data_IF_121187423832
#
_entry.id   IF_121187423832
#
_cell.length_a   1.000
_cell.length_b   1.000
_cell.length_c   1.000
_cell.angle_alpha   90.00
_cell.angle_beta   90.00
_cell.angle_gamma   90.00
#
_symmetry.space_group_name_H-M   'P 1'
#
loop_
_entity.id
_entity.type
_entity.pdbx_description
1 polymer ?
#
# COMPACT_ATOMS: atom_id res chain seq x y z
N UNK A 1 15.39 -17.29 1.61
CA UNK A 1 16.03 -16.24 1.04
C UNK A 1 15.92 -14.72 2.11
N UNK A 2 16.90 -14.96 2.58
CA UNK A 2 16.66 -13.31 3.32
C UNK A 2 16.41 -12.15 2.50
N UNK A 3 15.46 -11.39 2.95
CA UNK A 3 14.95 -10.37 2.01
C UNK A 3 15.91 -9.39 2.09
N UNK A 4 16.51 -8.80 0.53
CA UNK A 4 17.01 -7.33 0.62
C UNK A 4 16.60 -6.15 1.41
N UNK A 5 15.17 -6.47 1.02
CA UNK A 5 14.19 -5.24 1.98
C UNK A 5 13.47 -5.86 3.22
N UNK A 6 13.90 -5.21 4.11
CA UNK A 6 13.12 -6.00 5.59
C UNK A 6 12.12 -5.30 6.34
N UNK A 7 12.55 -3.83 5.44
CA UNK A 7 11.20 -2.70 6.11
C UNK A 7 9.90 -2.29 5.05
N UNK A 8 8.79 -2.36 5.61
CA UNK A 8 7.95 -1.52 4.69
C UNK A 8 7.49 -0.20 5.22
N UNK A 9 6.66 0.87 4.67
CA UNK A 9 6.47 2.54 5.37
C UNK A 9 5.08 1.85 4.64
N UNK A 10 3.78 1.96 5.72
CA UNK A 10 2.42 2.50 5.44
C UNK A 10 2.16 3.61 5.68
N UNK A 11 2.33 4.49 4.78
CA UNK A 11 1.37 6.22 5.02
C UNK A 11 -0.23 5.67 5.32
N UNK A 12 -0.45 6.28 6.39
CA UNK A 12 -1.99 5.92 7.18
C UNK A 12 -2.60 7.44 8.15
N UNK A 13 -1.49 8.45 7.59
CA UNK A 13 -2.11 9.87 8.37
C UNK A 13 -3.10 10.24 7.48
N UNK A 14 -3.97 10.15 6.38
CA UNK A 14 -4.66 10.59 5.73
C UNK A 14 -6.39 10.53 6.26
N UNK A 15 -7.31 11.37 5.97
CA UNK A 15 -8.17 11.47 6.58
C UNK A 15 -9.45 10.95 5.63
N UNK A 16 -9.00 10.03 5.39
CA UNK A 16 -9.83 8.84 4.43
C UNK A 16 -11.64 9.79 3.90
N UNK A 17 -11.88 11.24 3.11
CA UNK A 17 -12.57 11.99 3.00
C UNK A 17 -13.38 11.52 1.90
N UNK A 18 -12.92 10.70 1.06
CA UNK A 18 -13.78 10.13 0.06
C UNK A 18 -14.94 8.98 0.66
N UNK A 19 -14.39 8.50 1.60
CA UNK A 19 -15.72 7.70 2.24
C UNK A 19 -16.32 7.99 3.14
N UNK A 20 -16.33 9.39 3.76
CA UNK A 20 -16.96 10.01 4.87
C UNK A 20 -18.50 9.79 4.37
N UNK A 21 -19.21 9.26 5.13
CA UNK A 21 -18.96 9.84 7.00
C UNK A 21 -18.69 8.65 7.44
N UNK A 22 -18.79 7.28 7.16
CA UNK A 22 -17.95 6.29 7.68
C UNK A 22 -16.75 6.53 8.28
N UNK A 23 -15.91 6.97 7.63
CA UNK A 23 -14.72 7.73 8.28
C UNK A 23 -14.34 8.79 9.10
N UNK A 24 -15.26 9.68 9.85
CA UNK A 24 -15.52 10.13 10.91
C UNK A 24 -15.18 9.53 12.06
N UNK A 25 -15.72 8.63 11.99
CA UNK A 25 -15.66 7.54 13.81
C UNK A 25 -14.57 6.62 13.81
N UNK A 26 -13.67 6.29 12.39
CA UNK A 26 -12.92 5.00 12.87
C UNK A 26 -11.76 5.42 11.52
N UNK A 27 -10.31 5.51 11.68
CA UNK A 27 -9.61 5.12 9.83
C UNK A 27 -9.36 4.32 8.92
N UNK A 28 -9.48 5.13 7.88
CA UNK A 28 -10.06 4.15 6.27
C UNK A 28 -9.38 3.23 6.15
N UNK A 29 -8.24 2.36 6.77
CA UNK A 29 -7.57 1.55 6.73
C UNK A 29 -7.87 0.38 7.74
N UNK A 30 -8.92 0.90 8.74
CA UNK A 30 -9.90 -0.36 9.24
C UNK A 30 -10.57 -0.65 8.88
N UNK A 31 -11.12 -0.40 7.56
CA UNK A 31 -12.63 -0.20 6.69
C UNK A 31 -12.22 -2.03 6.47
N UNK A 32 -13.36 -3.05 6.88
CA UNK A 32 -12.99 -4.73 6.70
C UNK A 32 -13.53 -4.89 5.09
N UNK A 33 -12.21 -5.64 4.65
CA UNK A 33 -12.47 -6.23 3.30
C UNK A 33 -12.87 -8.08 4.34
N UNK A 34 -14.45 -8.21 3.92
CA UNK A 34 -15.10 -9.61 4.53
C UNK A 34 -14.80 -9.18 6.16
N UNK A 35 -13.48 -10.15 6.70
CA UNK A 35 -13.71 -10.41 8.10
C UNK A 35 -11.74 -9.83 8.53
N UNK A 36 -11.23 -9.20 7.65
CA UNK A 36 -9.96 -8.43 7.33
C UNK A 36 -9.65 -6.80 6.92
N UNK A 37 -9.12 -5.82 7.88
CA UNK A 37 -8.90 -4.41 7.76
C UNK A 37 -8.36 -4.41 6.36
N UNK A 38 -8.21 -3.61 5.75
CA UNK A 38 -7.22 -3.29 4.55
C UNK A 38 -6.19 -3.26 4.99
N UNK A 39 -5.59 -2.57 5.91
CA UNK A 39 -4.38 -2.42 6.71
C UNK A 39 -3.88 -3.95 6.86
N UNK A 40 -4.41 -4.70 7.39
CA UNK A 40 -4.25 -6.45 7.32
C UNK A 40 -3.64 -6.90 5.96
N UNK A 41 -4.43 -7.02 5.24
CA UNK A 41 -4.04 -7.31 3.55
C UNK A 41 -2.71 -6.67 3.38
N UNK A 42 -2.14 -5.49 3.68
CA UNK A 42 -1.18 -5.61 3.62
C UNK A 42 0.04 -5.54 3.84
N UNK A 43 -0.45 -5.53 5.60
CA UNK A 43 0.91 -6.27 6.35
C UNK A 43 1.24 -7.78 5.60
N UNK A 44 -0.35 -8.62 5.86
CA UNK A 44 0.12 -10.07 5.28
C UNK A 44 0.78 -10.23 3.82
N UNK A 45 0.70 -9.05 2.96
CA UNK A 45 1.23 -8.92 1.74
C UNK A 45 2.77 -8.91 1.84
N UNK A 46 2.99 -8.61 2.91
CA UNK A 46 4.79 -8.02 3.23
C UNK A 46 5.44 -8.66 3.64
N UNK A 47 4.47 -9.70 4.82
CA UNK A 47 5.25 -10.87 5.49
C UNK A 47 5.23 -12.17 4.38
N UNK A 48 4.49 -11.87 3.42
CA UNK A 48 4.07 -12.96 2.38
C UNK A 48 5.11 -12.72 1.52
N UNK A 49 5.92 -11.69 1.66
CA UNK A 49 7.17 -11.16 0.74
C UNK A 49 8.42 -11.22 1.32
N UNK A 50 8.83 -11.97 2.57
CA UNK A 50 9.65 -11.45 3.66
C UNK A 50 10.22 -10.44 4.04
N UNK A 51 9.23 -9.33 4.60
CA UNK A 51 9.38 -8.31 4.76
C UNK A 51 8.43 -8.41 6.21
N UNK A 52 9.35 -8.25 7.53
CA UNK A 52 8.70 -8.63 8.78
C UNK A 52 9.02 -7.20 9.76
N UNK A 53 9.79 -5.91 9.39
CA UNK A 53 9.55 -4.85 10.01
C UNK A 53 8.48 -4.12 9.28
N UNK A 54 7.50 -3.50 9.90
CA UNK A 54 6.11 -2.68 9.23
C UNK A 54 6.36 -0.86 10.29
N UNK A 55 6.77 -0.08 9.14
CA UNK A 55 6.33 1.16 9.78
C UNK A 55 4.81 1.99 9.52
N UNK A 56 3.80 1.86 10.56
CA UNK A 56 3.02 2.74 10.52
C UNK A 56 2.98 4.35 10.64
N UNK A 57 3.27 5.07 9.57
CA UNK A 57 2.78 6.72 9.61
C UNK A 57 1.42 7.03 9.41
N UNK A 58 1.42 7.37 10.83
CA UNK A 58 -0.17 7.72 11.14
C UNK A 58 -0.32 9.24 11.55
N UNK A 59 -1.40 9.39 11.58
CA UNK A 59 -2.36 10.78 12.32
C UNK A 59 -2.05 10.58 14.12
N UNK A 60 -1.64 11.68 14.70
CA UNK A 60 -0.90 11.28 16.17
C UNK A 60 -2.49 10.41 17.15
N UNK A 61 -3.45 10.96 16.43
CA UNK A 61 -5.08 11.12 17.13
C UNK A 61 -5.50 9.43 17.16
N UNK A 62 -4.45 9.18 15.65
CA UNK A 62 -5.36 7.42 15.24
C UNK A 62 -4.52 6.02 16.28
N UNK A 63 -5.00 6.27 17.06
CA UNK A 63 -4.28 5.24 18.27
C UNK A 63 -5.25 3.47 18.02
N UNK A 64 -5.85 3.95 17.35
CA UNK A 64 -6.93 2.41 16.67
C UNK A 64 -6.43 1.51 15.55
N UNK A 65 -5.28 2.01 14.59
CA UNK A 65 -5.02 1.36 13.47
C UNK A 65 -3.51 0.38 14.39
N UNK A 66 -2.65 1.69 15.38
CA UNK A 66 -1.58 0.37 16.09
C UNK A 66 -2.16 -0.64 17.05
N UNK A 67 -3.40 -0.34 17.64
CA UNK A 67 -3.80 -1.27 18.35
C UNK A 67 -4.33 -2.51 18.15
N UNK A 68 -4.81 -2.20 16.29
CA UNK A 68 -5.40 -3.13 16.06
C UNK A 68 -4.42 -4.79 15.84
N UNK A 69 -3.09 -4.18 15.87
CA UNK A 69 -1.62 -5.57 15.54
C UNK A 69 -1.13 -5.36 17.56
N UNK A 70 -1.52 -5.03 18.13
CA UNK A 70 -1.08 -5.46 19.67
C UNK A 70 -1.86 -6.34 20.44
N UNK A 71 -1.64 -7.15 21.30
CA UNK A 71 -2.37 -7.80 21.98
C UNK A 71 -3.86 -7.92 22.91
N UNK A 72 -4.45 -8.23 22.59
CA UNK A 72 -5.87 -8.31 23.48
C UNK A 72 -6.61 -8.77 24.86
N UNK A 73 -5.90 -9.29 25.78
CA UNK A 73 -5.49 -10.17 26.99
C UNK A 73 -7.21 -10.13 27.16
N UNK A 74 -7.91 -9.00 27.07
CA UNK A 74 -9.55 -9.36 27.68
C UNK A 74 -10.26 -9.82 26.69
N UNK A 75 -9.70 -10.08 25.42
CA UNK A 75 -10.80 -10.57 24.35
C UNK A 75 -10.07 -12.10 24.45
N UNK A 76 -8.65 -12.25 24.51
CA UNK A 76 -8.12 -13.89 24.80
C UNK A 76 -8.78 -14.28 25.58
N UNK A 77 -8.21 -13.58 27.01
CA UNK A 77 -9.23 -14.69 28.20
C UNK A 77 -10.63 -14.50 27.76
N UNK A 78 -11.22 -14.21 27.69
CA UNK A 78 -12.81 -14.14 27.32
C UNK A 78 -12.70 -15.40 26.09
N UNK A 79 -12.03 -15.57 25.08
CA UNK A 79 -12.29 -16.74 24.16
C UNK A 79 -11.61 -18.04 24.22
N UNK A 80 -10.26 -17.88 25.43
CA UNK A 80 -10.06 -19.47 26.32
C UNK A 80 -11.12 -19.76 27.34
N UNK A 81 -11.49 -19.21 27.37
CA UNK A 81 -12.63 -19.05 28.88
C UNK A 81 -14.05 -19.85 28.12
N UNK A 82 -14.37 -19.85 26.70
CA UNK A 82 -14.99 -20.19 26.49
C UNK A 82 -15.08 -21.37 25.38
N UNK A 83 -13.31 -21.92 25.37
CA UNK A 83 -13.38 -22.91 24.40
C UNK A 83 -13.37 -22.39 22.78
N UNK A 84 -13.21 -21.42 22.34
CA UNK A 84 -13.36 -20.59 21.62
C UNK A 84 -11.46 -20.94 20.77
N UNK A 85 -11.07 -22.08 20.55
CA UNK A 85 -9.14 -21.79 20.30
C UNK A 85 -9.18 -21.38 19.08
N UNK A 86 -10.01 -21.34 17.94
CA UNK A 86 -9.53 -21.22 16.57
C UNK A 86 -10.14 -19.59 16.35
N UNK A 87 -10.94 -18.84 17.23
CA UNK A 87 -10.88 -17.70 17.21
C UNK A 87 -9.84 -16.56 18.30
N UNK A 88 -9.30 -17.10 19.06
CA UNK A 88 -8.27 -17.18 19.59
C UNK A 88 -7.14 -17.50 19.22
N UNK A 89 -6.85 -18.25 18.63
CA UNK A 89 -5.79 -18.68 17.55
C UNK A 89 -5.10 -16.93 16.57
N UNK A 90 -6.84 -16.62 15.77
CA UNK A 90 -6.60 -15.89 14.63
C UNK A 90 -6.20 -14.37 15.42
N UNK A 91 -6.90 -14.25 16.79
CA UNK A 91 -6.32 -12.91 17.38
C UNK A 91 -4.89 -12.81 17.73
N UNK A 92 -4.81 -13.70 18.38
CA UNK A 92 -3.01 -13.67 18.87
C UNK A 92 -1.87 -13.87 17.85
N UNK A 93 -2.71 -14.38 16.15
CA UNK A 93 -1.34 -14.24 15.11
C UNK A 93 -1.23 -12.85 14.56
N UNK A 94 -2.19 -12.17 14.85
CA UNK A 94 -2.39 -10.83 14.80
C UNK A 94 -1.41 -10.31 15.57
N UNK A 95 -0.70 -10.10 16.63
CA UNK A 95 -0.27 -9.52 17.99
C UNK A 95 1.44 -10.18 17.63
N UNK A 96 1.19 -11.55 16.70
CA UNK A 96 2.76 -11.47 16.18
C UNK A 96 3.01 -11.41 14.52
N UNK A 97 2.56 -10.95 14.45
CA UNK A 97 2.38 -11.17 12.59
C UNK A 97 3.58 -10.51 11.90
N UNK A 98 4.10 -9.47 12.71
CA UNK A 98 5.48 -8.39 12.43
C UNK A 98 5.58 -7.30 13.42
N UNK A 99 6.74 -6.88 12.85
CA UNK A 99 7.74 -5.76 14.02
C UNK A 99 6.83 -4.46 13.76
N UNK A 100 5.93 -4.15 14.39
CA UNK A 100 5.41 -2.95 14.09
C UNK A 100 5.96 -1.70 14.71
N UNK A 101 6.15 -0.80 13.71
CA UNK A 101 6.68 0.47 14.83
C UNK A 101 5.56 1.82 14.37
N UNK A 102 5.17 2.48 14.69
CA UNK A 102 4.70 3.70 14.51
C UNK A 102 5.70 5.20 14.48
N UNK A 103 5.35 5.77 13.76
CA UNK A 103 6.22 7.28 13.63
C UNK A 103 4.72 7.84 13.47
N UNK A 104 4.02 9.51 13.43
CA UNK A 104 3.97 10.47 13.57
C UNK A 104 3.99 11.75 12.41
N UNK A 105 2.95 11.45 11.99
CA UNK A 105 2.56 12.78 11.00
C UNK A 105 1.66 13.84 11.24
N UNK A 106 2.28 14.85 11.85
CA UNK A 106 1.07 15.78 12.83
C UNK A 106 0.00 16.24 11.71
N UNK A 107 0.67 16.95 10.47
CA UNK A 107 -0.20 17.49 9.44
C UNK A 107 -0.03 16.61 8.22
N UNK A 108 -1.65 16.73 7.39
CA UNK A 108 -1.64 15.36 6.11
C UNK A 108 -0.94 16.28 5.00
N UNK A 109 0.28 16.31 5.10
CA UNK A 109 1.33 17.76 4.50
C UNK A 109 1.83 16.47 3.03
N UNK A 110 1.34 15.37 2.67
CA UNK A 110 1.25 14.65 1.35
C UNK A 110 2.34 13.49 1.50
N UNK A 111 2.34 12.41 0.93
CA UNK A 111 2.76 11.37 0.78
C UNK A 111 3.76 11.08 0.59
N UNK A 112 4.65 11.81 0.20
CA UNK A 112 6.59 12.44 0.33
C UNK A 112 6.85 12.58 1.65
N UNK A 113 6.01 13.55 2.02
CA UNK A 113 6.11 14.23 3.75
C UNK A 113 6.13 12.90 4.54
N UNK A 114 4.89 11.70 4.38
CA UNK A 114 4.85 10.45 5.82
C UNK A 114 5.95 9.78 4.77
N UNK A 115 6.41 9.74 3.66
CA UNK A 115 7.76 8.60 3.81
C UNK A 115 9.10 9.36 4.57
N UNK A 116 9.11 10.95 4.30
CA UNK A 116 10.37 11.70 4.75
C UNK A 116 10.13 11.12 6.68
N UNK A 117 9.07 11.29 7.43
CA UNK A 117 8.68 11.05 8.43
C UNK A 117 9.34 9.83 9.21
N UNK A 118 9.35 8.89 8.07
CA UNK A 118 9.92 7.45 7.98
C UNK A 118 11.63 7.34 8.62
N UNK A 119 12.08 8.20 7.86
CA UNK A 119 13.78 8.47 7.70
C UNK A 119 14.36 7.77 8.85
N UNK A 120 13.92 7.88 9.97
CA UNK A 120 14.85 6.99 11.17
C UNK A 120 14.43 5.63 11.07
N UNK A 121 13.13 5.41 11.24
CA UNK A 121 12.38 4.12 11.50
C UNK A 121 12.79 3.32 10.55
N UNK A 122 13.38 3.46 9.52
CA UNK A 122 13.30 3.02 8.18
C UNK A 122 14.88 2.20 8.14
N UNK A 123 15.78 2.51 9.08
CA UNK A 123 17.54 2.51 9.13
C UNK A 123 17.73 2.47 7.54
N UNK A 124 18.88 2.24 7.11
CA UNK A 124 20.14 2.53 6.59
C UNK A 124 19.67 1.37 5.32
N UNK A 125 19.01 0.83 5.23
CA UNK A 125 18.85 -0.25 4.13
C UNK A 125 18.13 0.25 3.12
N UNK A 126 17.41 -0.60 1.97
CA UNK A 126 16.67 -0.24 1.17
C UNK A 126 15.26 -0.67 1.54
N UNK A 127 13.54 0.39 1.43
CA UNK A 127 12.47 -0.41 2.26
C UNK A 127 11.83 0.01 1.01
N UNK A 128 10.35 -0.83 1.38
CA UNK A 128 9.20 -0.75 0.86
C UNK A 128 8.47 0.79 1.31
N UNK A 129 7.03 0.87 0.76
CA UNK A 129 6.40 2.07 0.93
C UNK A 129 5.09 1.36 0.30
N UNK A 130 3.76 1.12 0.71
CA UNK A 130 2.91 0.50 0.18
C UNK A 130 1.95 0.65 1.14
N UNK A 131 0.73 2.03 0.24
CA UNK A 131 -0.55 2.43 0.20
C UNK A 131 -1.08 1.55 0.45
N UNK A 132 -2.29 1.57 1.83
CA UNK A 132 -3.17 0.35 2.23
C UNK A 132 -4.17 0.39 1.20
N UNK A 133 -4.60 1.55 0.92
CA UNK A 133 -5.90 1.18 0.46
C UNK A 133 -5.91 0.75 -1.29
N UNK A 134 -4.59 0.75 -1.84
CA UNK A 134 -4.43 -0.83 -3.07
C UNK A 134 -4.41 -1.78 -2.43
N UNK A 135 -5.34 -3.04 -2.29
CA UNK A 135 -5.37 -4.09 -1.86
C UNK A 135 -5.22 -4.81 -3.54
N UNK A 136 -4.36 -5.57 -3.01
CA UNK A 136 -3.61 -6.32 -4.34
C UNK A 136 -3.53 -7.87 -4.05
N UNK A 137 -4.30 -8.56 -4.91
CA UNK A 137 -4.49 -10.13 -5.10
C UNK A 137 -3.59 -10.44 -6.26
N UNK A 138 -2.42 -11.23 -5.38
CA UNK A 138 -1.17 -11.83 -6.53
C UNK A 138 -0.58 -12.96 -6.04
N UNK A 139 -0.76 -13.54 -6.86
CA UNK A 139 0.84 -14.57 -6.74
C UNK A 139 2.01 -15.04 -7.45
N UNK A 140 2.95 -14.82 -7.16
CA UNK A 140 3.54 -14.45 -6.03
C UNK A 140 2.94 -12.61 -5.46
N UNK A 141 3.12 -12.56 -4.06
CA UNK A 141 2.91 -10.82 -3.57
C UNK A 141 3.48 -9.56 -4.26
N UNK A 142 2.70 -9.05 -4.94
CA UNK A 142 2.92 -7.78 -5.58
C UNK A 142 4.44 -7.25 -4.92
N UNK A 143 4.49 -7.48 -3.10
CA UNK A 143 6.29 -6.71 -3.03
C UNK A 143 7.05 -7.61 -3.44
N UNK A 144 7.03 -8.75 -3.43
CA UNK A 144 7.77 -10.11 -3.43
C UNK A 144 7.81 -10.11 -5.10
N UNK A 145 7.71 -9.66 -6.15
CA UNK A 145 6.66 -9.18 -7.62
C UNK A 145 8.69 -8.56 -7.42
N UNK A 146 8.21 -7.04 -6.85
CA UNK A 146 8.94 -6.33 -6.93
C UNK A 146 10.97 -6.49 -6.81
N UNK A 147 10.30 -7.10 -5.08
CA UNK A 147 11.98 -8.09 -4.85
C UNK A 147 13.00 -8.41 -5.30
N UNK A 148 11.88 -9.09 -6.53
CA UNK A 148 13.10 -9.87 -7.21
C UNK A 148 13.63 -8.92 -8.27
N UNK A 149 13.20 -7.89 -8.67
CA UNK A 149 13.22 -6.84 -10.00
C UNK A 149 14.41 -6.15 -9.01
N UNK A 150 14.04 -5.57 -7.94
CA UNK A 150 15.40 -4.83 -7.01
C UNK A 150 16.48 -5.71 -7.05
N UNK A 151 16.35 -6.72 -6.65
CA UNK A 151 17.59 -7.95 -6.72
C UNK A 151 18.47 -7.94 -7.68
N UNK A 152 17.99 -7.86 -8.83
CA UNK A 152 18.86 -7.96 -10.14
C UNK A 152 19.67 -6.53 -10.51
N UNK A 153 18.62 -5.03 -10.29
CA UNK A 153 19.06 -3.79 -10.73
C UNK A 153 19.93 -3.40 -9.70
N UNK A 154 19.34 -3.39 -8.51
CA UNK A 154 19.61 -2.72 -6.91
C UNK A 154 19.46 -1.58 -7.76
N UNK A 155 18.60 -0.83 -7.68
CA UNK A 155 17.70 0.72 -7.90
C UNK A 155 16.18 0.57 -7.49
N UNK A 156 15.83 1.82 -7.15
CA UNK A 156 14.49 1.78 -6.54
C UNK A 156 13.38 1.12 -7.86
N UNK A 157 12.50 1.00 -7.16
CA UNK A 157 11.42 0.14 -8.22
C UNK A 157 9.97 0.81 -7.48
N UNK A 158 9.05 1.16 -8.72
CA UNK A 158 7.57 1.42 -8.66
C UNK A 158 7.02 0.36 -9.09
N UNK A 159 6.15 -0.10 -8.95
CA UNK A 159 4.97 -0.99 -9.24
C UNK A 159 3.86 -0.07 -10.24
N UNK A 160 3.84 -0.39 -11.42
CA UNK A 160 3.01 0.02 -12.24
C UNK A 160 1.90 -0.64 -12.92
N UNK A 161 0.52 0.13 -13.37
CA UNK A 161 0.13 -1.61 -13.52
C UNK A 161 -0.72 -0.32 -15.11
N UNK A 162 -1.11 -0.73 -16.25
CA UNK A 162 -2.23 -0.05 -17.41
C UNK A 162 -3.40 0.30 -17.02
N UNK A 163 -3.33 1.34 -17.39
CA UNK A 163 -4.47 2.04 -16.48
C UNK A 163 -5.65 2.49 -18.21
N UNK A 164 -7.04 2.69 -18.32
CA UNK A 164 -7.57 3.37 -19.31
C UNK A 164 -7.78 4.75 -19.06
N UNK A 165 -7.85 5.18 -20.67
CA UNK A 165 -6.90 6.74 -20.86
C UNK A 165 -8.09 7.77 -19.77
N UNK A 166 -9.26 7.28 -19.28
CA UNK A 166 -10.07 8.37 -18.91
C UNK A 166 -9.66 8.23 -17.03
N UNK A 167 -8.87 7.36 -16.59
CA UNK A 167 -8.57 7.10 -15.37
C UNK A 167 -7.30 7.52 -15.06
N UNK A 168 -6.02 8.21 -16.29
CA UNK A 168 -4.80 8.55 -16.07
C UNK A 168 -4.76 10.01 -15.58
N UNK A 169 -5.82 10.94 -15.08
CA UNK A 169 -5.70 12.18 -14.30
C UNK A 169 -5.71 11.44 -12.79
N UNK A 170 -5.83 10.23 -12.82
CA UNK A 170 -5.83 10.15 -11.39
C UNK A 170 -4.96 9.85 -10.56
N UNK A 171 -3.49 9.68 -11.57
CA UNK A 171 -2.02 8.85 -11.20
C UNK A 171 -1.00 9.28 -11.24
N UNK A 172 0.13 9.36 -11.02
CA UNK A 172 1.54 9.30 -11.51
C UNK A 172 2.00 8.56 -13.08
N UNK A 173 2.15 9.27 -13.59
CA UNK A 173 2.24 8.27 -14.84
C UNK A 173 3.66 8.48 -15.23
N UNK A 174 4.11 7.30 -16.12
CA UNK A 174 5.80 7.02 -16.34
C UNK A 174 5.73 7.24 -18.04
N UNK A 175 6.81 7.92 -18.06
CA UNK A 175 7.16 7.65 -19.45
C UNK A 175 8.80 6.54 -19.33
N UNK A 176 8.48 5.55 -19.97
CA UNK A 176 9.79 3.97 -19.36
C UNK A 176 9.67 3.50 -21.22
N UNK A 177 11.16 2.74 -21.09
CA UNK A 177 11.39 2.08 -21.70
C UNK A 177 11.27 0.39 -21.45
N UNK A 178 11.03 -0.04 -22.57
CA UNK A 178 10.81 -1.70 -21.70
C UNK A 178 11.99 -2.63 -21.97
N UNK A 179 12.04 -3.48 -20.82
CA UNK A 179 13.32 -3.89 -20.63
C UNK A 179 12.84 -5.52 -20.79
N UNK A 180 11.73 -5.96 -20.81
CA UNK A 180 11.38 -7.41 -21.32
C UNK A 180 10.76 -7.96 -19.80
N UNK A 181 9.80 -9.01 -19.89
CA UNK A 181 9.65 -9.46 -18.80
C UNK A 181 8.62 -8.48 -17.67
N UNK A 182 7.81 -7.34 -18.65
CA UNK A 182 6.95 -6.72 -17.60
C UNK A 182 8.12 -5.62 -16.49
N UNK A 183 9.28 -5.31 -17.00
CA UNK A 183 10.19 -4.51 -16.37
C UNK A 183 10.79 -3.20 -17.24
N UNK A 184 10.65 -2.28 -16.72
CA UNK A 184 10.93 -0.88 -17.26
C UNK A 184 12.13 -0.01 -16.73
N UNK A 185 12.61 0.37 -17.90
CA UNK A 185 13.75 1.42 -17.36
C UNK A 185 12.45 2.98 -17.63
N UNK A 186 12.69 3.44 -16.35
CA UNK A 186 11.69 4.82 -15.59
C UNK A 186 12.73 6.15 -16.50
N UNK A 187 12.23 6.76 -17.93
CA UNK A 187 12.54 8.11 -18.45
C UNK A 187 12.43 9.41 -18.07
N UNK A 188 11.06 9.27 -17.15
CA UNK A 188 10.43 10.74 -16.87
C UNK A 188 9.02 9.81 -15.97
N UNK A 189 8.81 11.00 -14.85
CA UNK A 189 7.44 10.73 -13.83
C UNK A 189 6.89 11.93 -14.07
N UNK A 190 4.93 12.38 -14.47
CA UNK A 190 4.37 13.40 -14.38
C UNK A 190 3.44 13.05 -13.24
N UNK A 191 3.34 13.71 -12.37
CA UNK A 191 1.68 13.18 -11.28
C UNK A 191 0.56 14.33 -11.86
N UNK A 192 -0.47 13.25 -11.91
CA UNK A 192 -2.01 13.36 -12.66
C UNK A 192 -1.85 14.38 -13.64
N UNK A 193 -1.31 13.81 -14.45
CA UNK A 193 -1.39 14.53 -15.86
C UNK A 193 -2.78 14.70 -16.47
N UNK A 194 -2.87 15.78 -17.44
CA UNK A 194 -3.93 15.68 -18.72
C UNK A 194 -4.03 14.49 -19.20
N UNK A 195 -5.28 13.54 -19.42
CA UNK A 195 -4.97 12.46 -20.33
C UNK A 195 -4.19 12.48 -21.44
N UNK A 196 -4.97 13.64 -22.49
CA UNK A 196 -4.08 14.14 -23.56
C UNK A 196 -2.83 14.26 -24.06
N UNK A 197 -1.81 14.59 -22.44
CA UNK A 197 -0.65 15.21 -22.46
C UNK A 197 0.15 14.27 -21.80
N UNK A 198 -0.39 12.60 -21.05
CA UNK A 198 0.45 11.46 -20.30
C UNK A 198 1.54 10.83 -21.33
N UNK A 199 2.39 10.93 -20.97
CA UNK A 199 3.88 10.43 -22.04
C UNK A 199 2.98 8.70 -21.93
N UNK A 200 2.19 8.04 -21.54
CA UNK A 200 2.09 6.36 -21.83
C UNK A 200 0.62 6.32 -20.64
N UNK A 201 0.06 5.09 -20.67
CA UNK A 201 -1.03 4.77 -19.97
C UNK A 201 -0.72 3.81 -18.51
N UNK A 202 0.89 3.62 -18.27
CA UNK A 202 1.67 3.15 -17.06
C UNK A 202 1.19 3.76 -16.13
N UNK A 203 0.56 3.42 -15.16
CA UNK A 203 0.11 4.48 -13.81
C UNK A 203 1.30 3.92 -12.52
N UNK A 204 1.39 4.54 -11.58
CA UNK A 204 1.61 4.28 -10.49
C UNK A 204 1.19 3.54 -9.87
N UNK A 205 0.78 3.12 -9.04
CA UNK A 205 0.11 2.03 -8.10
C UNK A 205 1.28 2.59 -6.42
N UNK A 206 0.13 1.74 -5.74
CA UNK A 206 0.88 2.03 -4.43
C UNK A 206 2.08 1.28 -3.35
N UNK A 207 2.80 0.78 -4.43
CA UNK A 207 3.99 -0.26 -3.90
C UNK A 207 5.17 0.83 -4.93
N UNK A 208 5.78 0.81 -3.85
CA UNK A 208 7.63 1.50 -4.09
C UNK A 208 8.48 0.54 -3.22
N UNK A 209 9.96 0.46 -3.64
CA UNK A 209 11.05 0.15 -2.93
C UNK A 209 12.12 0.92 -3.68
N UNK A 210 12.24 1.91 -2.51
CA UNK A 210 12.67 2.84 -2.21
C UNK A 210 14.49 2.55 -1.75
N UNK A 211 15.57 3.93 -1.73
CA UNK A 211 16.76 3.74 -1.47
C UNK A 211 16.97 5.01 -0.59
N UNK A 212 17.83 5.00 0.49
CA UNK A 212 18.43 5.97 1.27
C UNK A 212 18.14 7.44 0.53
N UNK A 213 18.66 7.24 -0.53
CA UNK A 213 18.49 8.96 -1.59
C UNK A 213 17.44 9.64 -1.64
N UNK A 214 16.18 8.77 -1.80
CA UNK A 214 14.65 9.71 -1.65
C UNK A 214 14.88 10.76 -0.65
N UNK A 215 15.40 10.65 0.69
CA UNK A 215 15.28 11.44 1.72
C UNK A 215 15.97 12.73 1.10
N UNK A 216 17.00 12.72 0.57
CA UNK A 216 17.53 14.02 0.18
C UNK A 216 16.85 14.56 -1.14
N UNK A 217 15.67 13.54 -1.63
CA UNK A 217 15.37 14.26 -3.21
C UNK A 217 13.95 15.06 -1.99
N UNK A 218 13.26 14.19 -1.56
CA UNK A 218 12.03 14.37 -0.33
C UNK A 218 12.28 15.86 0.77
N UNK A 219 13.67 16.48 0.51
CA UNK A 219 14.19 17.34 1.41
C UNK A 219 14.36 18.44 0.56
N UNK A 220 14.74 18.20 -0.85
CA UNK A 220 14.76 19.23 -1.76
C UNK A 220 13.71 19.50 -2.63
N UNK A 221 12.51 18.34 -2.46
CA UNK A 221 11.06 19.32 -3.02
C UNK A 221 10.34 20.07 -2.46
N UNK A 222 9.98 20.44 -3.82
CA UNK A 222 8.70 22.01 -3.22
C UNK A 222 7.78 21.13 -2.72
N UNK A 223 6.71 21.83 -1.96
CA UNK A 223 5.28 21.84 -2.00
C UNK A 223 4.54 21.86 -2.97
N UNK A 224 3.66 21.34 -3.89
CA UNK A 224 3.17 21.70 -4.60
C UNK A 224 2.04 22.79 -4.14
N UNK A 225 1.37 23.15 -5.30
CA UNK A 225 0.36 24.18 -5.09
C UNK A 225 -1.13 23.90 -4.10
N UNK A 226 -1.24 22.80 -3.62
CA UNK A 226 -2.20 21.89 -2.75
C UNK A 226 -1.61 22.08 -1.48
N UNK A 227 -0.22 22.16 -1.26
CA UNK A 227 0.98 22.44 0.11
C UNK A 227 1.48 20.99 0.34
N UNK A 228 1.36 20.21 -0.25
CA UNK A 228 1.72 18.80 -0.14
C UNK A 228 3.06 18.34 -0.81
N UNK A 229 4.18 17.38 -0.22
CA UNK A 229 5.18 17.09 -0.86
C UNK A 229 4.79 15.57 -1.22
N UNK A 230 4.78 15.58 -3.05
CA UNK A 230 3.99 14.79 -3.30
C UNK A 230 5.88 13.79 -3.44
N UNK A 231 5.50 12.52 -3.37
CA UNK A 231 6.45 11.33 -3.82
C UNK A 231 7.31 11.02 -5.31
N UNK A 232 6.20 11.74 -6.50
CA UNK A 232 6.53 11.46 -7.46
C UNK A 232 7.75 12.49 -8.28
N UNK A 233 7.53 13.74 -7.84
CA UNK A 233 8.30 15.17 -7.79
C UNK A 233 9.73 14.48 -7.53
N UNK A 234 9.57 14.02 -6.23
CA UNK A 234 10.94 13.41 -5.22
C UNK A 234 11.38 12.36 -6.51
N UNK A 235 10.85 11.65 -6.91
CA UNK A 235 11.48 10.22 -7.60
C UNK A 235 11.99 10.85 -9.20
N UNK A 236 10.86 12.34 -9.33
CA UNK A 236 11.43 12.81 -10.41
C UNK A 236 13.23 13.20 -10.24
N UNK A 237 13.47 13.87 -9.45
CA UNK A 237 14.37 14.74 -8.81
C UNK A 237 15.56 13.32 -8.51
N UNK A 238 15.41 12.23 -7.73
CA UNK A 238 16.04 11.33 -7.70
C UNK A 238 16.53 10.44 -9.01
N UNK A 239 15.68 10.40 -10.40
CA UNK A 239 15.98 9.76 -11.82
C UNK A 239 17.01 10.42 -12.22
N UNK A 240 17.58 11.83 -11.69
CA UNK A 240 18.68 12.80 -11.92
C UNK A 240 20.05 11.89 -11.92
N UNK A 241 20.09 11.19 -10.29
CA UNK A 241 21.00 10.85 -9.81
C UNK A 241 21.44 9.44 -9.93
N UNK A 242 20.08 8.87 -9.93
CA UNK A 242 20.34 7.45 -10.31
C UNK A 242 19.07 6.74 -11.09
N UNK A 243 19.74 5.80 -11.88
CA UNK A 243 18.02 4.66 -12.56
C UNK A 243 17.14 4.43 -11.60
N UNK A 244 15.69 4.08 -12.50
CA UNK A 244 14.58 4.30 -11.64
C UNK A 244 13.87 3.63 -12.66
N UNK A 245 13.39 1.80 -12.20
CA UNK A 245 13.07 0.77 -12.93
C UNK A 245 11.26 0.89 -12.27
N UNK A 246 11.05 0.65 -12.89
CA UNK A 246 9.32 -0.12 -12.84
C UNK A 246 8.82 -1.54 -13.13
N UNK A 247 7.82 -1.96 -11.97
CA UNK A 247 7.55 -3.18 -12.31
C UNK A 247 5.80 -3.62 -12.68
N UNK A 248 5.57 -4.12 -13.79
CA UNK A 248 3.89 -4.28 -14.01
C UNK A 248 3.39 -5.35 -13.31
N UNK A 249 2.25 -4.88 -12.51
CA UNK A 249 2.20 -5.55 -11.71
C UNK A 249 1.07 -6.62 -12.73
N UNK A 250 1.40 -8.02 -12.17
CA UNK A 250 1.20 -9.75 -12.17
C UNK A 250 0.29 -9.74 -11.13
N UNK A 251 -1.42 -9.60 -11.31
CA UNK A 251 -2.03 -9.85 -10.16
C UNK A 251 -3.47 -8.85 -10.48
N UNK A 252 -4.24 -8.57 -9.40
CA UNK A 252 -5.48 -7.84 -9.57
C UNK A 252 -5.38 -6.78 -8.41
N UNK A 253 -5.37 -5.89 -8.61
CA UNK A 253 -5.38 -4.54 -7.38
C UNK A 253 -6.75 -3.71 -7.12
N UNK A 254 -7.24 -3.33 -6.04
CA UNK A 254 -8.80 -3.01 -5.94
C UNK A 254 -8.33 -1.61 -5.15
N UNK A 255 -8.69 -0.70 -5.81
CA UNK A 255 -8.27 0.25 -4.79
C UNK A 255 -9.98 0.78 -4.46
N UNK A 256 -9.12 0.75 -2.82
CA UNK A 256 -10.29 0.97 -1.88
C UNK A 256 -10.69 2.26 -1.22
N UNK A 257 -9.65 3.16 -1.87
CA UNK A 257 -9.52 4.41 -1.74
C UNK A 257 -11.08 5.45 -2.14
N UNK A 258 -12.01 4.29 -3.02
CA UNK A 258 -13.41 4.72 -3.41
C UNK A 258 -14.39 4.19 -3.14
N UNK A 259 -15.72 4.75 -2.73
CA UNK A 259 -17.10 4.05 -2.84
C UNK A 259 -17.14 2.41 -3.33
N UNK A 260 -17.11 2.88 -4.76
CA UNK A 260 -17.10 1.39 -6.07
C UNK A 260 -16.25 0.67 -5.87
N UNK A 261 -14.91 1.27 -5.81
CA UNK A 261 -13.47 0.32 -5.71
C UNK A 261 -13.62 -0.35 -4.13
N UNK A 262 -14.34 -0.12 -2.95
CA UNK A 262 -14.42 -0.93 -1.93
C UNK A 262 -15.20 -1.83 -1.62
N UNK A 263 -16.78 -1.42 -2.40
CA UNK A 263 -17.56 -2.59 -2.83
C UNK A 263 -17.25 -3.22 -3.88
N UNK A 264 -16.25 -3.23 -5.01
CA UNK A 264 -15.87 -3.97 -6.05
C UNK A 264 -14.95 -5.18 -4.73
N UNK A 265 -14.20 -4.66 -4.05
CA UNK A 265 -13.46 -5.45 -3.24
C UNK A 265 -13.55 -6.60 -2.73
N UNK A 266 -15.11 -5.64 -1.89
CA UNK A 266 -15.86 -6.52 -0.89
C UNK A 266 -16.24 -7.96 -1.86
N UNK A 267 -17.25 -7.85 -2.99
CA UNK A 267 -17.19 -8.18 -3.69
C UNK A 267 -16.52 -9.35 -4.24
N UNK A 268 -15.69 -9.46 -4.54
CA UNK A 268 -14.00 -9.71 -4.83
C UNK A 268 -13.63 -10.85 -3.91
N UNK A 269 -13.23 -10.24 -3.09
CA UNK A 269 -12.62 -11.09 -1.55
C UNK A 269 -13.65 -11.77 -1.59
N UNK A 270 -15.20 -12.02 -0.85
CA UNK A 270 -15.91 -12.58 -0.17
C UNK A 270 -16.13 -13.89 -1.53
N UNK A 271 -16.79 -13.70 -3.07
CA UNK A 271 -16.55 -14.56 -3.86
C UNK A 271 -15.32 -15.64 -3.70
N UNK A 272 -14.03 -15.03 -3.31
CA UNK A 272 -13.07 -16.32 -3.38
C UNK A 272 -13.19 -16.76 -2.02
N UNK A 273 -13.88 -16.82 -1.08
CA UNK A 273 -14.32 -17.43 0.06
C UNK A 273 -15.07 -18.74 -0.28
N UNK A 274 -14.45 -20.16 -0.15
CA UNK A 274 -15.36 -21.20 -0.25
C UNK A 274 -16.77 -21.40 0.68
N UNK A 275 -16.82 -20.70 1.72
CA UNK A 275 -18.23 -20.61 2.51
C UNK A 275 -18.91 -19.68 2.20
N UNK A 276 -18.60 -18.50 1.62
CA UNK A 276 -19.53 -17.55 0.83
C UNK A 276 -20.22 -17.71 -0.32
N UNK A 277 -19.08 -17.74 -1.29
CA UNK A 277 -19.49 -17.57 -2.29
C UNK A 277 -20.35 -18.54 -3.09
N UNK A 278 -20.94 -18.97 -2.65
CA UNK A 278 -22.26 -20.38 -3.23
C UNK A 278 -23.68 -19.32 -3.12
N UNK A 279 -23.92 -18.78 -2.18
CA UNK A 279 -25.10 -18.12 -1.40
C UNK A 279 -24.74 -16.44 -1.95
N UNK A 280 -23.41 -16.37 -2.00
CA UNK A 280 -23.25 -14.69 -2.58
C UNK A 280 -23.36 -14.67 -3.94
N UNK A 281 -23.25 -15.61 -4.40
CA UNK A 281 -23.12 -15.99 -6.75
C UNK A 281 -24.82 -15.66 -6.40
N UNK A 282 -25.48 -16.77 -5.90
CA UNK A 282 -27.00 -17.03 -6.04
C UNK A 282 -27.84 -15.70 -6.04
N UNK A 283 -27.14 -15.01 -4.73
CA UNK A 283 -27.96 -13.03 -4.14
C UNK A 283 -27.63 -12.48 -5.51
N UNK A 284 -26.32 -12.29 -5.92
CA UNK A 284 -26.01 -11.46 -6.70
C UNK A 284 -26.29 -11.72 -8.27
N UNK A 285 -26.92 -12.95 -8.94
CA UNK A 285 -27.85 -13.83 -9.64
C UNK A 285 -29.27 -12.94 -9.86
N UNK A 286 -29.75 -12.81 -8.30
CA UNK A 286 -31.42 -12.80 -7.90
C UNK A 286 -31.36 -11.16 -8.24
N UNK A 287 -30.38 -10.34 -8.24
CA UNK A 287 -30.52 -8.86 -8.56
C UNK A 287 -30.86 -8.40 -9.84
N UNK A 288 -30.33 -9.40 -10.75
CA UNK A 288 -30.76 -8.98 -12.33
C UNK A 288 -32.16 -8.43 -12.88
#
# INVERSE_FOLDING_TARGET
MDSSVKTVVFPIAGLGTRILPATKAFPKELLPIVDRPVIQCGVEEAVNSGINQIVLVTNPDNTMTPSYFEPNERLEALLAKRGKELDLKKVRALASMADITTVHQAEPAGLGHAVLMAKTAVGNGAFAVALPDDVIDANPPALRQMIQVFNEVNNPIILVERVPHEAIGRYGIIDAAPLGNGVFEVKDLVEKPHPNRAPSNLAIIGRYILTQEVFETLEQTNQDAGGELQLTDSLRLLLQRRPLYACELSGVRHDVGTKLGYIKALIYFALAQPDLEPDLRDYLESLR
#
